data_IF_390335938747
#
_entry.id   IF_390335938747
#
_cell.length_a   1.000
_cell.length_b   1.000
_cell.length_c   1.000
_cell.angle_alpha   90.00
_cell.angle_beta   90.00
_cell.angle_gamma   90.00
#
_symmetry.space_group_name_H-M   'P 1'
#
loop_
_entity.id
_entity.type
_entity.pdbx_description
1 polymer ?
#
# COMPACT_ATOMS: atom_id res chain seq x y z
N UNK A 1 -6.63 15.09 -37.57
CA UNK A 1 -5.74 14.32 -36.73
C UNK A 1 -4.54 15.47 -35.79
N UNK A 2 -4.70 15.91 -34.81
CA UNK A 2 -3.70 16.40 -33.63
C UNK A 2 -3.93 15.62 -32.40
N UNK A 3 -2.72 16.47 -31.67
CA UNK A 3 -2.63 15.98 -30.35
C UNK A 3 -3.46 17.34 -29.64
N UNK A 4 -4.69 16.16 -28.18
CA UNK A 4 -5.38 17.26 -27.86
C UNK A 4 -4.25 18.59 -26.99
N UNK A 5 -5.08 19.42 -27.19
CA UNK A 5 -3.94 20.18 -26.09
C UNK A 5 -4.50 20.39 -24.87
N UNK A 6 -3.62 21.03 -23.60
CA UNK A 6 -4.43 20.89 -22.08
C UNK A 6 -5.04 21.21 -21.80
N UNK A 7 -5.82 21.97 -22.58
CA UNK A 7 -7.36 22.62 -22.28
C UNK A 7 -8.61 21.18 -21.96
N UNK A 8 -8.33 20.36 -23.20
CA UNK A 8 -9.01 19.11 -23.12
C UNK A 8 -8.71 18.44 -21.98
N UNK A 9 -7.85 18.12 -21.56
CA UNK A 9 -7.49 17.26 -20.52
C UNK A 9 -8.20 16.96 -19.52
N UNK A 10 -8.48 15.88 -18.84
CA UNK A 10 -9.59 15.78 -17.18
C UNK A 10 -8.75 16.63 -15.92
N UNK A 11 -9.12 17.81 -15.78
CA UNK A 11 -8.87 18.21 -14.80
C UNK A 11 -9.33 18.50 -13.80
N UNK A 12 -9.21 18.93 -12.14
CA UNK A 12 -9.81 18.99 -11.33
C UNK A 12 -9.23 20.23 -10.38
N UNK A 13 -9.75 21.61 -10.25
CA UNK A 13 -9.20 22.51 -9.49
C UNK A 13 -9.91 22.96 -8.03
N UNK A 14 -9.58 22.88 -6.65
CA UNK A 14 -10.73 23.52 -5.47
C UNK A 14 -11.79 22.67 -5.73
N UNK A 15 -11.78 21.19 -5.62
CA UNK A 15 -13.19 20.88 -5.51
C UNK A 15 -13.68 20.82 -4.01
N UNK A 16 -14.65 21.02 -4.19
CA UNK A 16 -15.76 20.78 -2.89
C UNK A 16 -15.33 19.54 -1.29
N UNK A 17 -14.12 19.08 -1.81
CA UNK A 17 -14.34 17.48 -1.04
C UNK A 17 -12.63 18.65 -0.40
N UNK A 18 -11.92 19.46 -1.18
CA UNK A 18 -10.78 20.25 -0.16
C UNK A 18 -9.58 19.32 -0.73
N UNK A 19 -9.88 18.10 -1.41
CA UNK A 19 -8.58 17.35 -1.58
C UNK A 19 -8.12 16.84 -3.20
N UNK A 20 -7.49 16.52 -3.41
CA UNK A 20 -7.39 15.52 -4.87
C UNK A 20 -6.28 14.35 -4.89
N UNK A 21 -6.45 13.44 -5.07
CA UNK A 21 -5.51 12.00 -5.17
C UNK A 21 -5.71 11.49 -6.41
N UNK A 22 -4.39 10.89 -6.58
CA UNK A 22 -4.27 9.73 -8.24
C UNK A 22 -3.32 8.79 -7.18
N UNK A 23 -3.85 7.61 -7.45
CA UNK A 23 -2.88 6.30 -7.13
C UNK A 23 -2.72 5.65 -7.94
N UNK A 24 -2.65 5.79 -9.01
CA UNK A 24 -2.51 5.37 -10.72
C UNK A 24 -3.80 4.74 -11.17
N UNK A 25 -5.12 5.31 -10.73
CA UNK A 25 -6.57 4.54 -10.96
C UNK A 25 -6.81 5.56 -12.08
N UNK A 26 -7.49 5.69 -13.22
CA UNK A 26 -8.01 6.37 -14.33
C UNK A 26 -9.00 7.96 -13.40
N UNK A 27 -8.47 8.98 -13.74
CA UNK A 27 -8.90 10.43 -13.60
C UNK A 27 -10.30 10.58 -12.70
N UNK A 28 -11.44 9.85 -12.91
CA UNK A 28 -12.94 9.87 -12.72
C UNK A 28 -12.60 10.03 -11.26
N UNK A 29 -12.12 9.65 -10.42
CA UNK A 29 -12.26 9.79 -8.76
C UNK A 29 -10.75 10.48 -7.99
N UNK A 30 -10.06 11.38 -9.12
CA UNK A 30 -9.64 12.54 -8.20
C UNK A 30 -10.02 13.28 -7.25
N UNK A 31 -10.81 12.82 -7.08
CA UNK A 31 -11.90 13.56 -5.69
C UNK A 31 -13.04 12.84 -5.40
N UNK A 32 -13.82 12.97 -3.61
CA UNK A 32 -14.83 12.40 -3.98
C UNK A 32 -15.64 12.93 -3.02
N UNK A 33 -17.06 13.14 -3.22
CA UNK A 33 -17.80 13.02 -4.61
C UNK A 33 -17.35 12.95 -5.97
N UNK A 34 -16.93 12.32 -6.98
CA UNK A 34 -16.57 12.62 -8.35
C UNK A 34 -17.44 13.64 -8.86
N UNK A 35 -16.14 14.35 -9.11
CA UNK A 35 -16.70 16.02 -10.16
C UNK A 35 -16.26 15.83 -11.65
N UNK A 36 -15.65 14.52 -12.30
CA UNK A 36 -15.85 14.68 -13.54
C UNK A 36 -16.35 13.57 -14.25
N UNK A 37 -17.25 13.57 -15.35
CA UNK A 37 -17.66 12.72 -16.15
C UNK A 37 -17.65 12.05 -17.08
N UNK A 38 -16.98 10.56 -17.15
CA UNK A 38 -16.14 9.99 -17.70
C UNK A 38 -16.56 10.23 -19.21
N UNK A 39 -18.36 10.16 -19.36
CA UNK A 39 -18.63 10.35 -21.07
C UNK A 39 -18.63 11.79 -21.41
N UNK A 40 -18.16 12.79 -20.67
CA UNK A 40 -17.72 14.07 -21.11
C UNK A 40 -16.10 13.80 -22.14
N UNK A 41 -15.46 13.01 -21.92
CA UNK A 41 -14.14 12.77 -22.15
C UNK A 41 -14.09 11.62 -23.46
N UNK A 42 -13.55 11.51 -24.34
CA UNK A 42 -13.11 11.12 -25.55
C UNK A 42 -13.15 9.34 -25.12
N UNK A 43 -13.56 8.37 -25.01
CA UNK A 43 -13.11 6.84 -24.10
C UNK A 43 -11.61 6.47 -24.53
N UNK A 44 -10.69 6.75 -25.27
CA UNK A 44 -9.56 6.77 -25.41
C UNK A 44 -8.36 7.54 -24.62
N UNK A 45 -9.01 8.59 -23.61
CA UNK A 45 -8.33 9.17 -23.01
C UNK A 45 -8.14 8.17 -21.54
N UNK A 46 -8.39 7.72 -20.97
CA UNK A 46 -8.45 6.55 -19.92
C UNK A 46 -9.36 5.56 -19.52
N UNK A 47 -9.03 4.50 -19.41
CA UNK A 47 -9.88 3.51 -18.67
C UNK A 47 -10.83 3.96 -17.96
N UNK A 48 -11.77 3.07 -17.58
CA UNK A 48 -12.73 3.05 -16.62
C UNK A 48 -12.57 2.23 -15.43
N UNK A 49 -12.48 2.22 -14.39
CA UNK A 49 -12.23 1.42 -12.90
C UNK A 49 -11.59 2.07 -11.66
N UNK A 50 -11.39 1.22 -10.59
CA UNK A 50 -11.41 1.89 -10.01
C UNK A 50 -10.33 0.76 -8.95
N UNK A 51 -9.09 0.37 -8.90
CA UNK A 51 -8.53 -0.41 -8.22
C UNK A 51 -8.57 0.00 -6.51
N UNK A 52 -8.41 -1.04 -5.99
CA UNK A 52 -8.67 -1.36 -4.54
C UNK A 52 -7.55 -0.29 -3.88
N UNK A 53 -6.17 -0.21 -3.96
CA UNK A 53 -5.45 1.09 -3.51
C UNK A 53 -5.71 2.38 -3.52
N UNK A 54 -6.20 2.91 -4.84
CA UNK A 54 -7.29 3.97 -4.72
C UNK A 54 -8.52 4.25 -4.24
N UNK A 55 -8.88 3.05 -3.97
CA UNK A 55 -10.46 2.85 -3.19
C UNK A 55 -9.90 3.40 -1.59
N UNK A 56 -8.61 2.63 -0.98
CA UNK A 56 -7.88 3.00 0.31
C UNK A 56 -8.03 5.06 0.37
N UNK A 57 -7.28 5.34 -0.43
CA UNK A 57 -6.61 6.59 -0.70
C UNK A 57 -8.24 7.47 -0.93
N UNK A 58 -9.10 7.21 -1.35
CA UNK A 58 -10.19 8.06 -0.69
C UNK A 58 -10.58 7.78 0.15
N UNK A 59 -10.99 6.97 1.02
CA UNK A 59 -11.60 6.33 2.10
C UNK A 59 -10.66 7.10 3.49
N UNK A 60 -9.36 6.93 3.21
CA UNK A 60 -8.36 7.29 4.52
C UNK A 60 -8.63 9.14 4.05
N UNK A 61 -8.89 9.79 2.76
CA UNK A 61 -8.91 11.41 2.55
C UNK A 61 -10.63 11.76 3.29
N UNK A 62 -11.64 10.80 3.35
CA UNK A 62 -12.55 11.37 3.44
C UNK A 62 -12.99 10.64 4.41
N UNK A 63 -12.94 10.17 5.23
CA UNK A 63 -13.28 9.62 6.75
C UNK A 63 -11.80 10.45 8.00
N UNK A 64 -11.11 11.12 7.28
CA UNK A 64 -10.24 11.84 8.63
C UNK A 64 -10.47 12.76 8.80
N UNK A 65 -11.63 13.83 7.94
CA UNK A 65 -12.28 15.11 7.22
C UNK A 65 -11.31 16.11 7.78
N UNK A 66 -10.61 16.82 8.71
CA UNK A 66 -9.40 17.58 8.76
C UNK A 66 -8.38 16.92 8.70
N UNK A 67 -6.85 16.93 8.14
CA UNK A 67 -6.01 16.41 7.79
C UNK A 67 -5.18 16.84 8.49
N UNK A 68 -4.14 16.72 9.58
CA UNK A 68 -2.95 17.44 10.05
C UNK A 68 -1.73 16.95 9.51
N UNK A 69 -1.04 18.02 9.68
CA UNK A 69 0.68 17.36 8.89
C UNK A 69 0.86 15.56 9.40
N UNK A 70 0.82 15.61 10.58
CA UNK A 70 1.03 14.51 11.68
C UNK A 70 0.20 13.29 10.72
N UNK A 71 -0.95 13.62 11.00
CA UNK A 71 -1.90 12.64 10.18
C UNK A 71 -1.45 12.19 8.67
N UNK A 72 -1.52 13.29 8.04
CA UNK A 72 -0.98 13.08 6.74
C UNK A 72 -0.25 12.06 6.46
N UNK A 73 1.04 11.98 7.23
CA UNK A 73 2.08 11.14 7.37
C UNK A 73 1.51 9.66 7.89
N UNK A 74 0.91 9.27 9.16
CA UNK A 74 0.51 8.52 8.82
C UNK A 74 -0.62 7.89 8.44
N UNK A 75 -1.16 8.40 7.67
CA UNK A 75 -2.09 7.97 6.48
C UNK A 75 -1.33 7.64 5.37
N UNK A 76 -0.40 8.23 5.12
CA UNK A 76 0.73 7.53 4.04
C UNK A 76 1.07 6.18 4.34
N UNK A 77 1.51 5.89 5.35
CA UNK A 77 1.97 4.71 6.62
C UNK A 77 0.69 3.61 6.67
N UNK A 78 -0.45 4.00 6.22
CA UNK A 78 -1.66 3.27 6.57
C UNK A 78 -1.14 1.43 5.51
N UNK A 79 -1.15 0.16 6.62
CA UNK A 79 -1.11 -0.85 5.40
C UNK A 79 -2.31 -1.56 5.48
N UNK A 80 -3.07 -1.47 5.91
CA UNK A 80 -4.54 -1.37 5.81
C UNK A 80 -4.71 -2.56 4.44
N UNK A 81 -5.53 -3.65 4.14
CA UNK A 81 -5.77 -4.64 3.20
C UNK A 81 -6.91 -4.28 2.84
N UNK A 82 -7.54 -3.40 1.90
CA UNK A 82 -8.45 -3.59 1.47
C UNK A 82 -9.61 -4.56 1.27
N UNK A 83 -8.63 -5.08 0.74
CA UNK A 83 -9.27 -6.81 0.26
C UNK A 83 -9.73 -7.68 1.42
N UNK A 84 -8.99 -7.51 2.24
CA UNK A 84 -9.62 -8.79 3.68
C UNK A 84 -10.30 -7.59 4.23
N UNK A 85 -10.89 -6.26 3.87
CA UNK A 85 -11.74 -5.53 4.71
C UNK A 85 -13.11 -6.08 4.02
N UNK A 86 -13.66 -6.33 2.77
CA UNK A 86 -13.81 -6.99 2.22
C UNK A 86 -14.46 -8.33 2.35
N UNK A 87 -13.33 -9.19 2.41
CA UNK A 87 -13.57 -11.07 2.82
C UNK A 87 -13.40 -11.72 3.80
N UNK A 88 -12.73 -11.02 4.55
CA UNK A 88 -12.19 -11.25 6.19
C UNK A 88 -13.46 -11.77 6.88
N UNK A 89 -14.72 -10.77 7.35
CA UNK A 89 -15.95 -11.12 7.90
C UNK A 89 -16.69 -11.90 7.27
N UNK A 90 -17.02 -12.38 6.54
CA UNK A 90 -17.38 -13.56 5.52
C UNK A 90 -17.07 -14.54 5.85
N UNK A 91 -15.98 -14.52 4.98
CA UNK A 91 -14.82 -16.14 5.06
C UNK A 91 -14.76 -16.36 7.08
N UNK A 92 -14.28 -15.54 7.86
CA UNK A 92 -14.69 -16.15 9.14
C UNK A 92 -15.97 -16.54 9.62
N UNK A 93 -16.96 -16.28 9.31
CA UNK A 93 -18.60 -16.40 9.70
C UNK A 93 -18.73 -18.26 8.66
N UNK A 94 -18.06 -18.33 7.14
CA UNK A 94 -18.05 -19.44 6.42
C UNK A 94 -17.20 -20.68 7.56
N UNK A 95 -16.18 -20.00 7.59
CA UNK A 95 -15.02 -20.98 8.43
C UNK A 95 -15.73 -21.84 9.69
N UNK A 96 -16.49 -20.48 10.05
CA UNK A 96 -16.94 -20.68 11.83
C UNK A 96 -18.14 -22.32 11.50
N UNK A 97 -19.42 -21.62 10.58
CA UNK A 97 -20.00 -22.59 10.54
C UNK A 97 -19.57 -24.28 9.62
N UNK A 98 -18.43 -24.25 8.74
CA UNK A 98 -17.84 -25.18 8.23
C UNK A 98 -18.11 -26.83 9.30
N UNK A 99 -17.59 -26.55 10.11
CA UNK A 99 -17.72 -27.73 11.67
C UNK A 99 -16.15 -28.15 11.56
N UNK A 100 -15.37 -27.75 10.48
CA UNK A 100 -13.86 -28.03 10.82
C UNK A 100 -13.36 -27.38 11.89
N UNK A 101 -12.64 -28.00 12.52
CA UNK A 101 -11.69 -27.70 13.60
C UNK A 101 -10.61 -26.79 13.37
N UNK A 102 -10.03 -27.07 12.05
CA UNK A 102 -8.62 -26.33 11.38
C UNK A 102 -8.84 -24.96 10.67
N UNK A 103 -10.11 -24.82 9.96
CA UNK A 103 -10.98 -23.81 9.36
C UNK A 103 -11.46 -23.17 10.69
N UNK A 104 -11.95 -23.39 11.77
CA UNK A 104 -12.40 -22.50 12.95
C UNK A 104 -10.86 -22.23 13.70
N UNK A 105 -9.27 -22.95 13.54
CA UNK A 105 -8.60 -22.09 14.36
C UNK A 105 -7.89 -21.04 13.43
N UNK A 106 -8.37 -21.29 12.05
CA UNK A 106 -7.49 -20.56 11.24
C UNK A 106 -8.80 -19.33 11.46
N UNK A 107 -9.78 -19.25 11.34
CA UNK A 107 -10.56 -18.28 11.45
C UNK A 107 -10.32 -17.49 12.53
N UNK A 108 -9.51 -17.66 13.71
CA UNK A 108 -9.68 -17.16 15.00
C UNK A 108 -8.15 -16.07 14.92
N UNK A 109 -7.18 -17.09 13.71
CA UNK A 109 -6.28 -15.82 13.63
C UNK A 109 -6.47 -14.86 12.36
N UNK A 110 -7.61 -14.62 11.73
CA UNK A 110 -8.46 -13.51 10.55
C UNK A 110 -9.16 -12.99 11.54
N UNK A 111 -9.51 -13.40 12.90
CA UNK A 111 -10.66 -12.56 13.06
C UNK A 111 -10.06 -11.69 14.54
N UNK A 112 -9.01 -12.00 14.98
CA UNK A 112 -8.13 -11.05 15.63
C UNK A 112 -7.11 -10.72 14.98
N UNK A 113 -6.97 -10.52 13.51
CA UNK A 113 -5.99 -9.61 12.83
C UNK A 113 -7.03 -8.14 12.49
N UNK A 114 -5.77 -7.66 12.97
CA UNK A 114 -6.70 -5.76 12.27
C UNK A 114 -6.24 -5.81 10.86
N UNK A 115 -6.17 -6.84 10.18
CA UNK A 115 -6.17 -6.57 8.65
C UNK A 115 -4.99 -5.63 8.18
N UNK A 116 -3.70 -5.54 8.61
CA UNK A 116 -2.72 -4.57 8.44
C UNK A 116 -1.68 -5.60 7.89
N UNK A 117 -0.67 -5.05 7.29
CA UNK A 117 0.70 -5.61 6.84
C UNK A 117 1.68 -4.44 7.44
N UNK A 118 1.38 -4.87 8.75
CA UNK A 118 2.79 -4.15 9.78
C UNK A 118 3.35 -5.39 10.49
N UNK A 119 4.40 -5.00 10.55
CA UNK A 119 5.62 -6.31 10.48
C UNK A 119 5.48 -7.13 11.79
N UNK A 120 4.78 -6.77 12.79
CA UNK A 120 4.39 -7.75 14.12
C UNK A 120 2.83 -8.24 13.69
N UNK A 121 2.25 -7.40 12.67
CA UNK A 121 0.77 -8.18 12.33
C UNK A 121 0.63 -9.34 12.10
N UNK A 122 -0.48 -9.90 12.70
CA UNK A 122 -0.76 -11.18 12.57
C UNK A 122 -2.04 -11.93 12.00
N UNK A 123 -2.03 -12.57 10.85
CA UNK A 123 -2.55 -12.14 10.26
C UNK A 123 -2.64 -12.41 8.55
N UNK A 124 -2.09 -11.62 8.10
CA UNK A 124 -2.01 -11.13 6.47
C UNK A 124 -1.19 -12.29 6.20
N UNK A 125 0.09 -12.80 6.84
CA UNK A 125 0.60 -14.61 6.08
C UNK A 125 0.01 -14.96 5.54
N UNK A 126 -1.19 -15.52 7.13
CA UNK A 126 -2.66 -16.63 6.30
C UNK A 126 -3.39 -16.35 5.63
N UNK A 127 -3.61 -14.70 5.25
CA UNK A 127 -5.04 -14.18 4.58
C UNK A 127 -3.95 -14.35 3.19
N UNK A 128 -2.71 -13.58 2.92
CA UNK A 128 -2.32 -13.62 1.44
C UNK A 128 -2.09 -14.77 1.01
N UNK A 129 -1.88 -16.15 1.58
CA UNK A 129 -1.82 -17.55 1.26
C UNK A 129 -2.79 -18.15 1.02
N UNK A 130 -4.25 -17.96 1.67
CA UNK A 130 -5.43 -17.97 1.68
C UNK A 130 -6.24 -17.75 0.34
N UNK A 131 -5.96 -16.11 -0.04
CA UNK A 131 -5.79 -15.44 -1.39
C UNK A 131 -5.83 -15.60 -2.20
N UNK A 132 -4.36 -16.05 -2.87
CA UNK A 132 -3.59 -16.98 -3.62
C UNK A 132 -4.10 -18.18 -4.09
N UNK A 133 -4.69 -19.26 -2.79
CA UNK A 133 -5.29 -20.62 -3.53
C UNK A 133 -7.04 -20.13 -4.01
N UNK A 134 -7.73 -19.18 -3.40
CA UNK A 134 -8.86 -19.15 -3.72
C UNK A 134 -9.36 -18.37 -5.03
N UNK A 135 -8.30 -17.56 -5.21
CA UNK A 135 -8.46 -17.69 -6.51
C UNK A 135 -7.73 -18.17 -7.65
N UNK A 136 -6.86 -18.97 -7.38
CA UNK A 136 -6.15 -20.30 -8.00
C UNK A 136 -7.58 -21.14 -8.51
N UNK A 137 -8.34 -21.43 -7.11
CA UNK A 137 -9.71 -22.33 -7.28
C UNK A 137 -10.79 -21.57 -8.12
N UNK A 138 -10.49 -20.12 -7.77
CA UNK A 138 -11.83 -19.87 -8.64
C UNK A 138 -11.40 -19.30 -10.05
N UNK A 139 -10.61 -19.51 -10.39
CA UNK A 139 -9.73 -19.47 -11.82
C UNK A 139 -9.71 -17.98 -11.73
N UNK A 140 -9.55 -17.24 -11.03
CA UNK A 140 -8.92 -15.84 -11.43
C UNK A 140 -9.17 -14.90 -9.92
N UNK A 141 -8.74 -13.77 -9.48
CA UNK A 141 -9.23 -12.81 -8.45
C UNK A 141 -10.02 -12.22 -8.12
N UNK A 142 -10.78 -11.91 -9.63
CA UNK A 142 -12.65 -10.85 -9.51
C UNK A 142 -13.48 -12.47 -9.13
N UNK A 143 -12.84 -13.57 -9.60
CA UNK A 143 -13.98 -14.54 -8.93
C UNK A 143 -13.65 -14.99 -7.73
N UNK A 144 -13.24 -14.46 -6.48
CA UNK A 144 -13.41 -14.71 -5.30
C UNK A 144 -14.68 -13.84 -4.57
N UNK A 145 -14.64 -12.53 -5.55
CA UNK A 145 -15.76 -11.56 -5.10
C UNK A 145 -17.46 -12.36 -5.59
N UNK A 146 -18.42 -12.08 -5.00
CA UNK A 146 -19.51 -12.23 -5.20
C UNK A 146 -20.20 -11.56 -6.10
N UNK A 147 -19.72 -9.62 -5.63
CA UNK A 147 -20.50 -8.72 -6.08
C UNK A 147 -19.35 -7.86 -6.95
N UNK A 148 -19.61 -7.85 -8.66
CA UNK A 148 -18.25 -7.34 -9.25
C UNK A 148 -17.90 -6.00 -9.17
N UNK A 149 -17.24 -5.18 -9.27
CA UNK A 149 -16.65 -3.59 -9.56
C UNK A 149 -18.05 -3.24 -9.91
N UNK A 150 -18.48 -1.93 -9.49
CA UNK A 150 -19.07 -0.80 -10.47
C UNK A 150 -19.04 0.50 -10.44
N UNK A 151 -19.29 0.54 -11.22
CA UNK A 151 -18.83 2.55 -10.98
C UNK A 151 -19.87 3.28 -10.15
N UNK A 152 -20.96 2.73 -10.02
CA UNK A 152 -22.11 3.07 -9.11
C UNK A 152 -22.16 3.66 -7.51
N UNK A 153 -20.96 2.57 -7.37
CA UNK A 153 -20.97 2.53 -5.67
C UNK A 153 -19.12 1.79 -5.47
N UNK A 154 -18.30 2.45 -5.91
CA UNK A 154 -16.77 2.70 -6.34
C UNK A 154 -15.67 2.05 -5.36
N UNK A 155 -16.04 2.65 -4.09
CA UNK A 155 -15.83 2.31 -2.72
C UNK A 155 -16.15 1.23 -2.21
N UNK A 156 -17.42 0.49 -2.26
CA UNK A 156 -17.55 -0.81 -1.86
C UNK A 156 -17.26 -1.86 -2.81
N UNK A 157 -17.49 -1.66 -4.14
CA UNK A 157 -17.79 -2.95 -4.74
C UNK A 157 -16.01 -2.84 -5.51
N UNK A 158 -15.80 -4.22 -5.88
CA UNK A 158 -16.10 -5.86 -5.19
C UNK A 158 -16.51 -5.57 -3.68
N UNK A 159 -17.25 -6.88 -3.70
CA UNK A 159 -17.19 -7.38 -2.15
C UNK A 159 -17.85 -8.68 -2.44
N UNK A 160 -18.07 -9.18 -0.96
CA UNK A 160 -18.98 -10.48 -0.77
C UNK A 160 -18.44 -11.85 -1.25
N UNK A 161 -18.12 -13.05 0.00
CA UNK A 161 -17.26 -13.86 -0.81
C UNK A 161 -18.34 -15.21 -2.15
N UNK A 162 -17.44 -15.38 -2.92
CA UNK A 162 -18.54 -15.55 -3.58
C UNK A 162 -18.50 -17.25 -3.67
N UNK A 163 -17.98 -17.86 -3.16
CA UNK A 163 -18.15 -19.32 -3.04
C UNK A 163 -17.69 -19.82 -1.59
N UNK A 164 -18.31 -19.44 -0.42
CA UNK A 164 -18.48 -19.83 0.96
C UNK A 164 -17.91 -21.02 1.14
N UNK A 165 -17.67 -22.22 0.49
CA UNK A 165 -17.31 -23.82 0.87
C UNK A 165 -15.97 -24.22 0.11
N UNK A 166 -15.54 -23.26 -1.04
CA UNK A 166 -14.67 -23.30 -1.68
C UNK A 166 -13.68 -22.47 -0.83
N UNK A 167 -14.09 -21.72 -0.45
CA UNK A 167 -13.24 -20.28 0.27
C UNK A 167 -12.87 -20.61 1.45
N UNK A 168 -13.24 -21.58 2.71
CA UNK A 168 -13.20 -22.45 3.46
C UNK A 168 -12.09 -23.63 3.21
N UNK A 169 -12.43 -24.37 2.25
CA UNK A 169 -11.21 -25.27 1.78
C UNK A 169 -10.11 -24.63 1.38
N UNK A 170 -9.86 -23.39 0.45
CA UNK A 170 -8.59 -22.85 0.69
C UNK A 170 -8.21 -22.21 1.89
N UNK A 171 -8.75 -22.06 2.51
CA UNK A 171 -8.27 -21.52 4.56
C UNK A 171 -7.41 -22.86 5.08
N UNK A 172 -8.17 -23.70 5.11
CA UNK A 172 -7.48 -25.03 5.59
C UNK A 172 -6.16 -25.18 4.68
N UNK A 173 -6.02 -25.14 3.13
CA UNK A 173 -5.19 -25.74 2.61
C UNK A 173 -3.90 -25.07 2.89
N UNK A 174 -4.25 -22.81 3.10
CA UNK A 174 -3.77 -22.28 3.63
C UNK A 174 -3.00 -22.34 5.16
N UNK A 175 -3.58 -22.63 5.91
CA UNK A 175 -3.55 -22.57 6.96
C UNK A 175 -2.44 -23.61 7.19
N UNK A 176 -2.27 -24.86 6.67
CA UNK A 176 -1.87 -26.18 6.21
C UNK A 176 -0.62 -25.74 5.83
N UNK A 177 0.02 -24.91 4.58
CA UNK A 177 0.65 -24.49 3.73
C UNK A 177 2.04 -23.54 4.60
N UNK A 178 1.25 -22.33 5.43
CA UNK A 178 1.77 -21.48 6.58
C UNK A 178 2.11 -22.32 7.71
N UNK A 179 1.94 -23.37 8.17
CA UNK A 179 1.99 -24.14 9.18
C UNK A 179 3.49 -24.38 9.14
N UNK A 180 3.55 -25.81 7.94
CA UNK A 180 4.61 -26.73 7.12
C UNK A 180 5.81 -25.69 6.95
N UNK A 181 5.65 -24.60 7.09
CA UNK A 181 6.45 -23.26 6.18
C UNK A 181 7.23 -22.68 7.79
N UNK A 182 6.52 -22.36 8.50
CA UNK A 182 6.42 -21.56 9.42
C UNK A 182 6.65 -22.16 10.63
N UNK A 183 6.00 -23.28 11.16
CA UNK A 183 5.74 -23.70 12.58
C UNK A 183 4.48 -23.80 13.31
N UNK A 184 3.98 -22.07 12.53
CA UNK A 184 2.84 -21.55 13.03
C UNK A 184 1.93 -21.41 12.22
N UNK A 185 0.66 -20.75 12.51
CA UNK A 185 -0.31 -20.25 11.66
C UNK A 185 -0.31 -18.53 11.55
N UNK A 186 -0.37 -17.97 12.72
CA UNK A 186 -0.37 -16.56 13.27
C UNK A 186 1.03 -16.18 12.85
N UNK A 187 1.78 -16.20 11.91
CA UNK A 187 3.17 -15.56 11.56
C UNK A 187 2.83 -14.19 11.43
N UNK A 188 4.04 -13.72 12.09
CA UNK A 188 4.39 -12.07 11.86
C UNK A 188 4.67 -11.56 10.79
N UNK A 189 4.13 -10.81 9.79
CA UNK A 189 4.10 -10.22 8.50
C UNK A 189 5.63 -10.16 7.94
N UNK A 190 6.17 -9.87 9.14
CA UNK A 190 7.87 -9.09 8.95
C UNK A 190 8.58 -10.28 9.49
N UNK A 191 8.11 -11.40 9.85
CA UNK A 191 9.06 -13.37 9.51
C UNK A 191 8.81 -13.20 8.31
N UNK A 192 7.75 -13.30 7.48
CA UNK A 192 7.45 -13.56 5.96
C UNK A 192 8.20 -12.94 4.98
N UNK A 193 8.15 -11.40 5.20
CA UNK A 193 8.31 -10.61 4.10
C UNK A 193 9.55 -9.29 4.94
N UNK A 194 10.50 -9.18 4.52
CA UNK A 194 11.72 -8.76 4.74
C UNK A 194 12.58 -7.67 3.72
N UNK A 195 12.81 -6.33 4.25
CA UNK A 195 13.81 -5.50 3.78
C UNK A 195 15.10 -5.65 3.95
N UNK A 196 15.64 -6.21 2.88
CA UNK A 196 17.22 -6.62 3.07
C UNK A 196 18.01 -5.97 1.60
N UNK A 197 19.00 -5.78 2.19
CA UNK A 197 20.02 -4.65 1.53
C UNK A 197 21.24 -4.79 2.32
N UNK A 198 22.15 -4.70 1.25
CA UNK A 198 23.73 -4.47 2.16
C UNK A 198 24.01 -5.33 3.39
N UNK A 199 23.50 -6.31 3.71
CA UNK A 199 23.98 -6.97 4.91
C UNK A 199 23.08 -6.52 6.11
N UNK A 200 21.99 -5.96 5.81
CA UNK A 200 20.80 -5.10 6.96
C UNK A 200 19.74 -6.34 6.29
N UNK A 201 18.97 -6.83 7.55
CA UNK A 201 17.58 -7.82 7.78
C UNK A 201 16.97 -7.13 8.52
N UNK A 202 16.27 -6.54 7.94
CA UNK A 202 15.03 -5.87 8.79
C UNK A 202 13.52 -6.44 8.70
N UNK A 203 12.73 -6.61 9.64
CA UNK A 203 10.98 -6.67 9.56
C UNK A 203 10.61 -5.57 8.21
N UNK A 204 9.87 -6.43 7.39
CA UNK A 204 9.51 -5.85 6.24
C UNK A 204 7.74 -5.01 6.81
N UNK A 205 7.17 -3.63 6.24
CA UNK A 205 5.87 -3.92 6.25
C UNK A 205 5.45 -3.00 5.23
N UNK A 206 3.69 -3.39 4.71
CA UNK A 206 3.02 -2.88 3.59
C UNK A 206 3.42 -4.06 2.76
N UNK A 207 2.47 -3.88 1.75
CA UNK A 207 2.09 -5.27 0.71
C UNK A 207 1.72 -4.46 -0.82
N UNK A 208 1.80 -5.49 -1.70
CA UNK A 208 1.45 -5.23 -2.96
C UNK A 208 0.08 -4.56 -3.15
N UNK A 209 0.15 -3.14 -3.97
CA UNK A 209 -1.25 -2.49 -4.34
C UNK A 209 -2.66 -3.57 -4.77
N UNK A 210 -2.41 -4.97 -4.97
CA UNK A 210 -3.17 -5.21 -5.40
C UNK A 210 -4.08 -5.98 -3.99
N UNK A 211 -3.51 -5.53 -2.69
CA UNK A 211 -4.41 -5.95 -1.52
C UNK A 211 -5.25 -4.84 -0.96
N UNK A 212 -4.96 -3.72 -1.92
CA UNK A 212 -5.16 -2.07 -1.49
C UNK A 212 -4.38 -1.49 -0.28
N UNK A 213 -3.66 -1.94 0.19
CA UNK A 213 -2.35 -1.16 0.80
C UNK A 213 -2.04 -0.05 0.18
N UNK A 214 -1.99 1.38 0.86
CA UNK A 214 -1.85 2.49 0.28
C UNK A 214 -0.04 2.45 0.33
N UNK A 215 0.17 2.29 1.38
CA UNK A 215 1.93 1.93 1.41
C UNK A 215 2.20 0.58 0.85
N UNK A 216 3.15 0.75 -0.17
CA UNK A 216 3.17 -0.34 -1.13
C UNK A 216 4.18 -0.90 -0.92
N UNK A 217 4.31 -2.17 -0.75
CA UNK A 217 5.80 -2.65 -0.68
C UNK A 217 5.83 -3.98 -1.56
N UNK A 218 6.35 -4.30 -2.73
CA UNK A 218 6.28 -5.51 -3.70
C UNK A 218 7.64 -6.44 -3.14
N UNK A 219 6.89 -7.38 -2.87
CA UNK A 219 8.34 -8.72 -2.18
C UNK A 219 8.12 -9.42 -3.34
N UNK A 220 9.17 -10.55 -3.42
CA UNK A 220 9.65 -11.21 -4.39
C UNK A 220 10.21 -12.46 -3.57
N UNK A 221 9.59 -13.48 -3.68
CA UNK A 221 10.07 -14.83 -3.03
C UNK A 221 11.67 -15.30 -3.18
N UNK A 222 12.25 -15.38 -2.33
CA UNK A 222 13.54 -15.89 -2.21
C UNK A 222 13.89 -17.15 -1.81
N UNK A 223 15.21 -18.24 -1.96
CA UNK A 223 15.06 -19.45 -1.72
C UNK A 223 14.90 -19.80 0.19
N UNK A 224 15.43 -19.03 1.14
CA UNK A 224 15.17 -19.01 2.21
C UNK A 224 13.36 -19.07 2.44
N UNK A 225 12.53 -19.08 1.62
CA UNK A 225 11.28 -18.69 1.70
C UNK A 225 10.99 -17.75 2.52
N UNK A 226 11.48 -16.57 2.71
CA UNK A 226 11.12 -15.23 2.74
C UNK A 226 10.59 -14.45 1.37
N UNK A 227 9.95 -13.16 1.73
CA UNK A 227 9.91 -12.23 0.68
C UNK A 227 10.64 -11.47 0.84
N UNK A 228 11.58 -10.51 -0.32
CA UNK A 228 12.77 -9.75 -0.07
C UNK A 228 11.53 -8.39 -0.85
N UNK A 229 11.71 -7.38 -0.40
CA UNK A 229 10.87 -5.89 -1.34
C UNK A 229 12.01 -5.72 -2.20
N UNK A 230 11.32 -5.70 -3.44
CA UNK A 230 12.28 -4.87 -4.97
C UNK A 230 11.42 -4.15 -5.29
N UNK A 231 10.19 -3.74 -4.98
CA UNK A 231 9.56 -2.30 -5.15
C UNK A 231 8.61 -1.84 -4.55
N UNK A 232 8.12 -0.66 -5.06
CA UNK A 232 6.87 0.02 -3.96
C UNK A 232 7.69 1.52 -3.62
N UNK A 233 6.94 2.15 -2.34
CA UNK A 233 7.44 3.32 -1.84
C UNK A 233 9.15 3.29 -1.75
N UNK A 234 9.84 4.56 -2.13
CA UNK A 234 10.91 5.03 -2.44
C UNK A 234 11.24 6.41 -1.74
N UNK A 235 10.92 7.31 -3.02
CA UNK A 235 10.34 8.92 -1.88
C UNK A 235 9.64 8.78 -1.59
N UNK A 236 9.46 9.30 -0.15
CA UNK A 236 7.74 9.72 0.39
C UNK A 236 8.67 11.21 0.82
N UNK A 237 7.36 12.16 0.66
CA UNK A 237 7.71 13.35 1.69
C UNK A 237 6.05 13.53 1.72
N UNK A 238 5.98 14.55 2.92
CA UNK A 238 4.66 15.42 3.36
C UNK A 238 5.07 16.58 3.41
N UNK A 239 4.44 17.42 2.99
CA UNK A 239 4.50 19.08 3.38
C UNK A 239 3.59 19.88 3.44
N UNK A 240 3.66 21.17 4.47
CA UNK A 240 2.44 21.36 5.04
C UNK A 240 2.96 22.46 4.36
N UNK A 241 2.22 23.65 3.66
CA UNK A 241 2.74 24.49 3.11
C UNK A 241 2.29 25.79 4.15
N UNK A 242 2.43 25.64 5.28
CA UNK A 242 2.38 26.93 6.48
C UNK A 242 3.53 27.86 5.92
N UNK A 243 3.78 28.91 7.45
CA UNK A 243 4.75 29.76 7.29
C UNK A 243 5.40 30.03 8.44
N UNK A 244 6.55 28.88 8.98
CA UNK A 244 7.00 28.83 7.81
C UNK A 244 6.88 27.00 7.31
N UNK A 245 7.56 26.56 5.75
CA UNK A 245 6.73 25.56 5.38
C UNK A 245 7.26 24.07 6.49
N UNK A 246 6.66 23.40 6.66
CA UNK A 246 7.04 21.87 7.34
C UNK A 246 6.88 20.91 6.48
N UNK A 247 7.74 20.05 6.41
CA UNK A 247 8.42 19.17 5.23
C UNK A 247 9.21 18.18 6.39
N UNK A 248 8.48 16.72 5.90
CA UNK A 248 9.59 15.47 6.69
C UNK A 248 9.29 14.63 4.65
N UNK A 249 10.50 13.53 4.43
CA UNK A 249 11.02 12.79 3.79
C UNK A 249 12.02 12.32 4.36
N UNK A 250 11.66 11.20 3.45
CA UNK A 250 12.22 9.47 3.23
C UNK A 250 13.09 8.92 2.05
N UNK A 251 14.52 8.96 1.67
CA UNK A 251 14.51 7.57 0.56
C UNK A 251 14.68 6.42 1.21
N UNK A 252 13.73 5.77 0.85
CA UNK A 252 14.20 3.95 1.95
C UNK A 252 15.48 3.63 1.43
N UNK A 253 15.90 3.18 0.50
CA UNK A 253 16.97 2.80 -0.34
C UNK A 253 18.29 3.53 0.32
N UNK A 254 18.32 4.40 1.17
CA UNK A 254 19.41 5.61 1.05
C UNK A 254 19.42 6.69 -0.04
N UNK A 255 20.37 7.88 0.09
CA UNK A 255 20.75 8.51 -1.24
C UNK A 255 22.18 8.23 -1.82
N UNK A 256 22.56 6.81 -2.09
CA UNK A 256 23.94 6.54 -2.81
C UNK A 256 23.63 5.66 -3.15
N UNK A 257 24.03 4.94 -4.33
CA UNK A 257 24.16 3.49 -5.14
C UNK A 257 25.72 3.12 -5.45
N UNK A 258 26.66 4.09 -4.83
CA UNK A 258 27.88 3.69 -5.16
C UNK A 258 28.70 2.40 -4.33
N UNK A 259 29.37 1.38 -4.73
CA UNK A 259 30.17 0.46 -3.99
C UNK A 259 30.92 1.08 -2.49
N UNK A 260 30.20 0.38 -1.29
CA UNK A 260 31.18 1.40 -0.46
C UNK A 260 30.60 2.27 0.61
N UNK A 261 29.75 3.03 -0.14
CA UNK A 261 29.01 4.55 0.28
C UNK A 261 28.33 4.08 1.60
N UNK A 262 28.11 4.62 2.82
CA UNK A 262 27.43 4.73 4.06
C UNK A 262 26.32 4.98 3.62
N UNK A 263 25.67 5.37 2.45
CA UNK A 263 24.55 6.25 2.49
C UNK A 263 23.26 5.26 1.37
N UNK A 264 23.96 4.12 1.41
CA UNK A 264 23.19 2.79 0.68
C UNK A 264 22.20 2.29 1.30
N UNK A 265 22.23 2.23 2.91
CA UNK A 265 21.37 1.89 3.55
C UNK A 265 20.88 2.65 5.00
N UNK A 266 21.60 3.77 5.09
CA UNK A 266 21.41 4.20 6.34
C UNK A 266 20.14 5.02 6.71
N UNK A 267 19.39 4.84 5.71
CA UNK A 267 17.95 5.21 6.15
C UNK A 267 16.93 4.04 5.84
N UNK A 268 17.17 2.82 6.26
CA UNK A 268 16.55 1.55 6.40
C UNK A 268 15.68 1.42 7.06
N UNK A 269 16.59 1.68 8.51
CA UNK A 269 15.88 1.65 9.51
C UNK A 269 15.12 2.30 9.71
N UNK A 270 14.65 3.93 9.77
CA UNK A 270 13.67 4.96 9.67
C UNK A 270 12.61 4.36 8.37
N UNK A 271 12.99 3.83 7.51
CA UNK A 271 11.56 3.54 6.65
C UNK A 271 11.05 2.15 7.44
N UNK A 272 12.35 1.13 7.39
CA UNK A 272 11.06 0.18 8.41
C UNK A 272 10.01 0.90 9.63
N UNK A 273 11.07 1.23 10.55
CA UNK A 273 10.08 2.21 11.59
C UNK A 273 9.13 2.80 11.29
N UNK A 274 8.64 3.77 9.83
CA UNK A 274 7.82 4.40 9.21
C UNK A 274 7.93 5.93 9.40
N UNK A 275 8.95 5.75 9.73
CA UNK A 275 9.64 7.34 10.16
C UNK A 275 10.20 8.34 9.09
N UNK A 276 9.79 9.29 9.11
CA UNK A 276 10.26 10.31 8.17
C UNK A 276 11.21 11.05 8.67
N UNK A 277 12.40 11.95 7.96
CA UNK A 277 13.28 13.04 8.65
C UNK A 277 12.68 14.44 8.08
N UNK A 278 13.33 14.97 8.79
CA UNK A 278 12.94 16.49 8.69
C UNK A 278 13.65 16.86 7.43
N UNK A 279 12.91 17.67 6.58
CA UNK A 279 13.10 18.49 5.33
C UNK A 279 14.31 19.58 5.86
N UNK A 280 15.71 20.15 5.94
CA UNK A 280 16.00 21.25 6.19
C UNK A 280 16.17 22.08 4.84
N UNK A 281 15.72 23.51 4.87
CA UNK A 281 15.52 24.31 4.17
C UNK A 281 15.77 25.88 4.11
N UNK A 282 15.99 25.72 5.00
CA UNK A 282 16.55 27.63 5.40
C UNK A 282 18.19 27.14 5.91
N UNK A 283 18.96 28.40 5.56
CA UNK A 283 20.44 28.17 5.06
C UNK A 283 21.21 27.50 6.95
N UNK A 284 20.02 28.27 7.94
CA UNK A 284 21.03 28.10 8.85
C UNK A 284 20.55 26.30 9.75
N UNK A 285 19.53 25.85 8.58
CA UNK A 285 19.34 24.55 9.65
C UNK A 285 19.98 23.69 8.45
N UNK A 286 20.26 23.98 6.84
CA UNK A 286 21.39 23.38 6.50
C UNK A 286 22.95 23.29 7.22
N UNK A 287 23.30 24.45 7.50
CA UNK A 287 24.52 24.35 8.01
C UNK A 287 24.77 23.76 9.54
N UNK A 288 23.68 23.98 10.55
CA UNK A 288 23.73 22.73 11.34
C UNK A 288 23.97 21.66 11.57
N UNK A 289 23.31 20.80 10.19
CA UNK A 289 23.41 19.90 10.17
C UNK A 289 24.05 19.56 8.70
N UNK A 290 25.34 20.12 8.48
CA UNK A 290 26.60 19.82 7.18
C UNK A 290 27.65 18.99 8.36
N UNK A 291 27.27 17.75 7.05
CA UNK A 291 28.56 17.05 7.13
C UNK A 291 30.01 17.55 6.48
N UNK A 292 29.70 17.82 4.91
CA UNK A 292 30.64 17.81 4.15
C UNK A 292 30.31 19.07 3.26
N UNK A 293 31.23 19.56 2.67
CA UNK A 293 31.32 20.69 1.97
C UNK A 293 32.25 20.96 0.75
N UNK A 294 31.25 20.53 -0.61
CA UNK A 294 32.41 20.90 -2.10
C UNK A 294 32.36 22.53 -2.29
N UNK A 295 33.44 22.70 -2.80
CA UNK A 295 33.74 23.98 -3.75
C UNK A 295 33.89 24.07 -4.72
N UNK A 296 32.70 23.91 -6.12
CA UNK A 296 33.07 23.79 -7.29
C UNK A 296 32.84 25.39 -7.73
N UNK A 297 34.37 25.44 -8.29
CA UNK A 297 34.57 26.68 -8.81
C UNK A 297 33.42 26.88 -10.26
N UNK A 298 33.07 28.31 -9.95
CA UNK A 298 32.65 28.53 -11.41
C UNK A 298 33.74 28.50 -12.81
N UNK A 299 32.64 27.83 -13.72
CA UNK A 299 33.19 28.11 -15.22
C UNK A 299 33.58 29.37 -15.22
N UNK A 300 35.29 29.76 -16.01
CA UNK A 300 35.62 30.70 -16.42
C UNK A 300 34.78 31.32 -17.55
N UNK A 301 33.90 32.77 -17.37
CA UNK A 301 33.38 33.57 -18.14
C UNK A 301 34.00 33.60 -19.59
N UNK A 302 32.67 33.35 -20.28
CA UNK A 302 33.28 33.32 -22.02
C UNK A 302 33.83 34.65 -21.81
#
# INVERSE_FOLDING_TARGET
>A
HGLHPYSDMPRVLNPPSGWVQNANDAPWFSTYPAVLDPDSFPAYFAPRGLPFRPQQSIQLLTESGRISFDEMIRLKHSTEMEVAVRLVPELVAAARASGSGDARAAADVLDAWDRTADADSRGGVLFTAWLRDAARRAGGFSRVFAEPWSGTDPLSTPDGLADPDAAVAALEAAARSVRERWGAVDVPWGTANRLRRDGLDLPGNGAPSDFGTFRVTNFRATDDGTGVAVAGDSYVAAIEFSDPVRARALIGYGNASQPGSPHRTDQLRLYAAKQLRPVWRTRAEVEEHLRDRETVPSPPEP
#
